data_IF_613017417582
#
_entry.id   IF_613017417582
#
_cell.length_a   1.000
_cell.length_b   1.000
_cell.length_c   1.000
_cell.angle_alpha   90.00
_cell.angle_beta   90.00
_cell.angle_gamma   90.00
#
_symmetry.space_group_name_H-M   'P 1'
#
loop_
_entity.id
_entity.type
_entity.pdbx_description
1 polymer ?
#
# COMPACT_ATOMS: atom_id res chain seq x y z
N UNK A 1 -15.68 -11.52 16.84
CA UNK A 1 -14.85 -10.70 16.30
C UNK A 1 -14.87 -10.85 14.81
N UNK A 2 -14.95 -9.12 14.52
CA UNK A 2 -15.14 -9.27 12.57
C UNK A 2 -14.04 -9.80 12.32
N UNK A 3 -13.41 -10.12 11.43
CA UNK A 3 -12.42 -10.86 10.61
C UNK A 3 -11.55 -9.59 9.90
N UNK A 4 -10.38 -9.44 9.96
CA UNK A 4 -9.44 -8.52 9.23
C UNK A 4 -9.92 -8.57 7.49
N UNK A 5 -9.93 -7.50 6.88
CA UNK A 5 -9.60 -7.56 5.22
C UNK A 5 -8.48 -8.23 4.98
N UNK A 6 -7.65 -8.35 5.57
CA UNK A 6 -6.50 -8.22 5.12
C UNK A 6 -5.56 -9.78 6.39
N UNK A 7 -4.97 -10.61 5.84
CA UNK A 7 -4.25 -11.16 6.79
C UNK A 7 -2.66 -10.34 6.86
N UNK A 8 -2.56 -9.39 6.10
CA UNK A 8 -1.41 -8.25 6.23
C UNK A 8 -0.89 -7.67 5.17
N UNK A 9 -0.24 -6.56 5.36
CA UNK A 9 -0.43 -6.09 4.21
C UNK A 9 1.29 -5.32 4.22
N UNK A 10 2.49 -5.75 3.32
CA UNK A 10 3.86 -5.65 3.16
C UNK A 10 3.51 -3.79 2.19
N UNK A 11 4.91 -3.07 2.55
CA UNK A 11 4.82 -2.04 2.13
C UNK A 11 6.84 -1.81 1.79
N UNK A 12 7.20 -2.06 0.66
CA UNK A 12 8.51 -2.20 0.48
C UNK A 12 8.90 -1.41 -0.80
N UNK A 13 10.24 -0.64 -0.60
CA UNK A 13 10.97 0.25 -1.31
C UNK A 13 12.02 0.24 -1.29
N UNK A 14 13.07 0.24 -2.49
CA UNK A 14 14.14 0.03 -2.42
C UNK A 14 15.10 2.20 -2.07
N UNK A 15 16.41 1.71 -1.68
CA UNK A 15 17.17 3.13 -0.76
C UNK A 15 18.26 2.82 -1.99
N UNK A 16 18.52 3.78 -3.01
CA UNK A 16 19.72 3.40 -3.41
C UNK A 16 21.03 4.15 -2.72
N UNK A 17 22.04 3.83 -2.97
CA UNK A 17 22.94 4.81 -2.04
C UNK A 17 23.23 6.20 -2.52
N UNK A 18 23.21 6.55 -3.46
CA UNK A 18 22.90 8.10 -4.19
C UNK A 18 21.28 9.00 -3.80
N UNK A 19 20.57 7.81 -3.24
CA UNK A 19 19.40 8.50 -2.28
C UNK A 19 19.65 8.92 -1.04
N UNK A 20 18.56 10.03 -0.49
CA UNK A 20 18.36 10.38 0.87
C UNK A 20 17.47 9.28 1.36
N UNK A 21 18.28 8.33 2.57
CA UNK A 21 17.27 7.68 2.78
C UNK A 21 16.22 8.06 3.87
N UNK A 22 16.50 9.29 4.44
CA UNK A 22 15.86 9.60 5.45
C UNK A 22 14.81 10.45 4.77
N UNK A 23 14.79 10.49 3.10
CA UNK A 23 13.37 11.60 3.15
C UNK A 23 12.44 10.01 2.51
N UNK A 24 13.14 8.97 2.36
CA UNK A 24 11.89 7.86 2.20
C UNK A 24 11.17 7.22 3.61
N UNK A 25 12.53 7.19 4.20
CA UNK A 25 11.93 6.67 5.54
C UNK A 25 10.88 7.56 6.33
N UNK A 26 10.45 9.04 5.97
CA UNK A 26 9.58 9.86 5.87
C UNK A 26 8.08 9.72 4.92
N UNK A 27 8.56 8.96 4.10
CA UNK A 27 7.91 9.03 3.03
C UNK A 27 6.56 7.52 3.45
N UNK A 28 7.74 6.89 3.99
CA UNK A 28 7.12 5.22 4.54
C UNK A 28 6.02 5.71 6.26
N UNK A 29 6.75 6.63 6.82
CA UNK A 29 6.16 6.92 8.26
C UNK A 29 4.77 8.14 7.86
N UNK A 30 4.97 8.83 7.11
CA UNK A 30 3.49 9.75 6.74
C UNK A 30 2.41 8.36 6.12
N UNK A 31 2.74 7.07 5.30
CA UNK A 31 2.15 6.61 4.48
C UNK A 31 1.41 5.34 5.52
N UNK A 32 2.05 5.00 6.20
CA UNK A 32 2.28 4.05 7.49
C UNK A 32 1.83 4.36 8.68
N UNK A 33 2.38 5.45 9.56
CA UNK A 33 2.65 5.43 10.87
C UNK A 33 2.97 4.61 11.97
N UNK A 34 1.95 4.08 12.39
CA UNK A 34 2.75 3.02 13.66
C UNK A 34 2.42 1.42 12.59
N UNK A 35 3.68 1.07 12.55
CA UNK A 35 4.40 -0.16 11.43
C UNK A 35 4.86 -0.62 11.72
N UNK A 36 5.27 -1.89 11.61
CA UNK A 36 6.72 -2.15 11.99
C UNK A 36 7.28 -2.65 10.89
N UNK A 37 8.40 -1.45 11.11
CA UNK A 37 9.54 -1.12 10.15
C UNK A 37 10.66 -2.11 10.33
N UNK A 38 11.37 -2.37 8.88
CA UNK A 38 12.48 -3.11 8.71
C UNK A 38 13.13 -2.47 7.87
N UNK A 39 14.43 -2.34 8.16
CA UNK A 39 15.63 -2.23 6.77
C UNK A 39 16.43 -3.33 6.53
N UNK A 40 17.05 -3.74 5.22
CA UNK A 40 17.59 -4.65 5.11
C UNK A 40 19.14 -4.38 4.21
N UNK A 41 20.06 -4.16 4.40
CA UNK A 41 21.36 -3.47 3.34
C UNK A 41 21.48 -4.97 2.13
N UNK A 42 21.73 -4.78 0.64
CA UNK A 42 21.69 -5.42 -0.10
C UNK A 42 22.41 -5.07 -0.94
N UNK A 43 22.93 -5.91 -1.82
CA UNK A 43 23.72 -5.38 -3.54
C UNK A 43 23.46 -5.18 -4.51
N UNK A 44 23.41 -4.61 -5.51
CA UNK A 44 22.61 -4.67 -6.77
C UNK A 44 23.46 -5.90 -8.14
N UNK A 45 23.51 -6.30 -9.07
CA UNK A 45 23.68 -6.96 -9.98
C UNK A 45 25.08 -6.36 -10.04
N UNK A 46 25.45 -4.75 -10.30
CA UNK A 46 26.52 -4.30 -10.69
C UNK A 46 27.19 -3.56 -9.38
N UNK A 47 27.05 -4.15 -8.11
CA UNK A 47 28.09 -4.09 -6.81
C UNK A 47 27.78 -2.96 -5.87
N UNK A 48 26.24 -2.48 -6.45
CA UNK A 48 26.32 -0.79 -5.75
C UNK A 48 25.05 -1.31 -4.36
N UNK A 49 25.70 -0.41 -3.33
CA UNK A 49 24.88 -1.35 -1.96
C UNK A 49 23.87 -0.13 -2.01
N UNK A 50 22.52 -0.98 -1.42
CA UNK A 50 21.46 -0.49 -1.59
C UNK A 50 20.41 -1.10 -0.28
N UNK A 51 19.45 -0.44 -0.11
CA UNK A 51 18.92 -0.59 1.50
C UNK A 51 17.33 -1.01 1.07
N UNK A 52 17.00 -1.82 1.61
CA UNK A 52 15.57 -2.50 1.17
C UNK A 52 14.84 -1.70 2.74
N UNK A 53 13.90 -1.09 2.35
CA UNK A 53 12.86 -0.47 3.52
C UNK A 53 11.53 -1.11 3.30
N UNK A 54 11.31 -1.74 4.26
CA UNK A 54 9.88 -2.25 4.92
C UNK A 54 9.25 -2.18 5.68
N UNK A 55 7.86 -2.24 5.46
CA UNK A 55 6.93 -1.98 6.55
C UNK A 55 5.67 -3.02 6.77
N UNK A 56 5.20 -3.72 7.54
CA UNK A 56 4.31 -4.57 8.02
C UNK A 56 3.11 -3.94 8.66
N UNK A 57 1.90 -4.25 7.90
CA UNK A 57 0.43 -3.91 9.34
C UNK A 57 -0.15 -5.36 8.84
N UNK A 58 -0.59 -5.34 10.46
CA UNK A 58 -1.39 -6.64 10.32
C UNK A 58 -2.89 -6.30 11.12
N UNK A 59 -2.99 -5.46 11.48
CA UNK A 59 -4.38 -4.49 12.15
C UNK A 59 -5.78 -4.26 10.77
N UNK A 60 -6.60 -4.28 11.60
CA UNK A 60 -7.50 -3.97 10.31
C UNK A 60 -7.30 -2.41 10.54
N UNK A 61 -7.30 -1.50 11.80
CA UNK A 61 -6.94 0.11 11.63
C UNK A 61 -6.02 0.34 10.48
N UNK A 62 -4.80 -0.57 10.53
CA UNK A 62 -3.93 0.13 9.89
C UNK A 62 -4.02 0.21 8.63
N UNK A 63 -4.74 -1.05 8.26
CA UNK A 63 -5.57 -0.90 6.71
C UNK A 63 -6.26 -0.30 6.27
N UNK A 64 -6.64 0.44 7.06
CA UNK A 64 -8.03 1.33 6.87
C UNK A 64 -6.74 2.81 6.77
N UNK A 65 -5.71 3.01 7.05
CA UNK A 65 -5.54 4.02 7.70
C UNK A 65 -4.36 4.71 6.33
N UNK A 66 -4.00 3.16 5.98
CA UNK A 66 -3.11 3.26 4.95
C UNK A 66 -4.12 3.91 3.00
N UNK A 67 -4.81 2.89 3.51
CA UNK A 67 -6.04 3.28 2.24
C UNK A 67 -6.86 5.06 2.20
N UNK A 68 -7.00 5.13 3.45
CA UNK A 68 -7.25 6.43 3.78
C UNK A 68 -6.43 7.20 3.53
N UNK A 69 -5.30 7.22 3.73
CA UNK A 69 -4.20 8.12 3.48
C UNK A 69 -3.61 8.30 2.01
N UNK A 70 -4.44 7.01 1.42
CA UNK A 70 -3.81 7.09 -0.02
C UNK A 70 -4.85 7.53 -1.01
N UNK A 71 -5.95 8.01 -0.45
CA UNK A 71 -6.84 9.11 -1.10
C UNK A 71 -8.20 8.23 -1.86
N UNK A 72 -9.34 9.10 -1.92
CA UNK A 72 -10.37 8.36 -3.02
C UNK A 72 -10.06 8.14 -4.19
N UNK A 73 -9.33 8.77 -5.06
CA UNK A 73 -8.90 8.57 -6.11
C UNK A 73 -8.50 6.92 -6.61
N UNK A 74 -7.43 7.00 -5.45
CA UNK A 74 -6.35 5.74 -5.74
C UNK A 74 -7.39 4.34 -5.64
N UNK A 75 -8.13 4.86 -4.46
CA UNK A 75 -9.28 3.58 -3.84
C UNK A 75 -10.24 3.53 -4.98
N UNK A 76 -11.09 4.25 -5.61
CA UNK A 76 -11.49 4.05 -7.06
C UNK A 76 -11.29 3.57 -8.08
N UNK A 77 -9.78 3.89 -8.22
CA UNK A 77 -9.08 2.90 -8.91
C UNK A 77 -8.72 1.53 -8.68
N UNK A 78 -8.13 1.07 -7.87
CA UNK A 78 -8.31 -0.36 -6.92
C UNK A 78 -9.63 -0.97 -7.43
N UNK A 79 -10.83 -0.29 -7.25
CA UNK A 79 -11.85 -0.85 -7.15
C UNK A 79 -12.36 -1.25 -8.54
N UNK A 80 -12.20 -0.06 -9.51
CA UNK A 80 -12.35 -0.22 -10.91
C UNK A 80 -11.78 -1.03 -11.62
N UNK A 81 -10.23 -0.95 -11.36
CA UNK A 81 -9.13 -2.60 -11.83
C UNK A 81 -9.19 -3.39 -11.20
N UNK A 82 -9.92 -4.43 -10.22
CA UNK A 82 -10.28 -5.22 -8.95
C UNK A 82 -9.45 -6.23 -9.60
N UNK A 83 -9.73 -6.91 -10.91
CA UNK A 83 -9.36 -8.00 -11.56
C UNK A 83 -8.04 -8.48 -11.70
N UNK A 84 -7.43 -7.18 -11.76
CA UNK A 84 -5.86 -6.78 -12.13
C UNK A 84 -5.14 -6.76 -10.76
N UNK A 85 -5.98 -6.04 -9.78
CA UNK A 85 -5.36 -6.07 -8.43
C UNK A 85 -4.89 -7.10 -7.70
N UNK A 86 -5.83 -8.59 -7.57
CA UNK A 86 -6.26 -9.23 -7.09
C UNK A 86 -5.76 -10.81 -8.23
N UNK A 87 -5.05 -11.22 -7.09
CA UNK A 87 -4.62 -12.66 -8.40
C UNK A 87 -5.21 -14.30 -7.54
N UNK A 88 -4.97 -15.19 -8.02
CA UNK A 88 -6.05 -16.40 -7.83
C UNK A 88 -5.18 -16.45 -6.77
N UNK A 89 -4.23 -16.22 -5.52
CA UNK A 89 -4.01 -16.43 -4.38
C UNK A 89 -4.37 -15.74 -3.54
N UNK A 90 -5.29 -15.00 -4.02
CA UNK A 90 -6.23 -13.71 -3.15
C UNK A 90 -5.04 -12.82 -2.54
N UNK A 91 -4.08 -12.71 -3.64
CA UNK A 91 -2.77 -11.56 -2.92
C UNK A 91 -3.06 -10.32 -3.93
N UNK A 92 -3.27 -9.21 -2.98
CA UNK A 92 -3.35 -7.71 -3.80
C UNK A 92 -1.94 -6.80 -3.61
N UNK A 93 -1.53 -6.70 -5.06
CA UNK A 93 -0.34 -6.03 -5.69
C UNK A 93 -1.02 -4.07 -6.43
N UNK A 94 0.03 -3.52 -5.90
CA UNK A 94 -0.08 -2.34 -6.34
C UNK A 94 1.23 -1.89 -6.16
N UNK A 95 1.50 -0.67 -7.24
CA UNK A 95 3.16 0.44 -7.06
C UNK A 95 2.75 2.01 -6.72
N UNK A 96 2.97 2.53 -6.22
CA UNK A 96 3.26 3.62 -6.43
C UNK A 96 4.53 4.51 -6.44
N UNK A 97 4.09 5.67 -7.43
CA UNK A 97 5.60 6.26 -7.68
C UNK A 97 6.58 6.73 -7.08
N UNK A 98 7.54 6.14 -6.53
CA UNK A 98 8.46 6.81 -5.36
C UNK A 98 8.71 8.21 -5.42
N UNK A 99 9.32 8.54 -6.57
CA UNK A 99 9.83 10.03 -6.77
C UNK A 99 8.39 10.86 -6.74
N UNK A 100 7.20 10.71 -6.80
CA UNK A 100 6.31 11.55 -6.91
C UNK A 100 5.93 11.57 -4.64
N UNK A 101 5.92 10.12 -4.16
CA UNK A 101 5.54 10.25 -3.23
C UNK A 101 6.98 11.01 -2.76
N UNK A 102 8.01 11.26 -2.59
CA UNK A 102 8.75 12.30 -2.13
C UNK A 102 8.26 13.35 -2.27
N UNK A 103 7.97 13.67 -3.05
CA UNK A 103 7.13 14.89 -3.60
C UNK A 103 6.07 15.56 -2.79
N UNK A 104 5.58 14.56 -1.73
CA UNK A 104 4.52 14.69 -1.18
C UNK A 104 3.16 13.86 -1.95
N UNK A 105 3.16 13.16 -3.22
CA UNK A 105 2.15 13.05 -3.91
C UNK A 105 1.59 11.56 -4.22
N UNK A 106 0.67 11.10 -3.70
CA UNK A 106 0.75 9.49 -4.46
C UNK A 106 -0.06 9.40 -5.57
N UNK A 107 1.12 8.82 -6.20
CA UNK A 107 0.19 8.31 -7.57
C UNK A 107 0.75 6.75 -7.78
N UNK A 108 0.09 6.56 -8.71
CA UNK A 108 -0.31 4.50 -9.05
C UNK A 108 0.99 4.60 -9.83
N UNK A 109 2.24 3.93 -10.03
CA UNK A 109 2.91 3.79 -11.00
C UNK A 109 2.77 1.97 -11.48
N UNK A 110 3.25 2.32 -12.95
CA UNK A 110 2.95 0.42 -13.10
C UNK A 110 4.75 -0.23 -13.70
N UNK A 111 5.74 0.56 -13.47
CA UNK A 111 7.14 0.12 -13.53
C UNK A 111 7.87 1.08 -12.99
N UNK A 112 9.35 0.96 -12.90
CA UNK A 112 9.81 2.14 -12.69
C UNK A 112 10.42 1.87 -11.61
N UNK A 113 11.05 2.89 -10.40
CA UNK A 113 11.30 3.00 -9.28
C UNK A 113 10.03 2.90 -8.32
N UNK A 114 9.95 2.08 -7.70
CA UNK A 114 8.45 1.82 -7.16
C UNK A 114 8.24 1.92 -5.79
N UNK A 115 7.18 2.07 -4.95
CA UNK A 115 6.98 1.91 -3.22
C UNK A 115 5.92 0.24 -3.71
N UNK A 116 6.19 -0.20 -4.18
CA UNK A 116 5.32 -1.83 -3.58
C UNK A 116 4.40 -2.07 -2.68
N UNK A 117 3.60 -2.42 -2.80
CA UNK A 117 2.30 -2.36 -1.93
C UNK A 117 1.74 -4.01 -2.25
N UNK A 118 1.72 -4.66 -1.70
CA UNK A 118 1.33 -6.12 -1.44
C UNK A 118 0.61 -6.47 -0.12
N UNK A 119 -0.74 -7.28 -0.57
CA UNK A 119 -1.37 -7.93 0.73
C UNK A 119 -1.97 -9.28 0.20
N UNK A 120 -2.55 -10.00 1.50
CA UNK A 120 -3.09 -11.12 1.47
C UNK A 120 -4.09 -10.90 2.08
N UNK A 121 -5.52 -10.67 1.14
CA UNK A 121 -6.57 -10.67 1.67
C UNK A 121 -7.30 -11.84 2.74
N UNK A 122 -7.78 -11.73 3.06
CA UNK A 122 -8.60 -12.63 3.83
C UNK A 122 -10.27 -13.36 3.45
N UNK A 123 -9.97 -13.96 2.83
CA UNK A 123 -11.05 -14.73 2.11
C UNK A 123 -11.57 -15.94 2.13
N UNK A 124 -12.51 -16.39 2.62
CA UNK A 124 -13.56 -17.64 2.96
C UNK A 124 -14.38 -17.79 1.92
N UNK A 125 -14.76 -18.46 1.09
CA UNK A 125 -13.56 -19.34 0.46
C UNK A 125 -12.37 -18.55 -0.17
N UNK A 126 -11.38 -19.39 -0.37
CA UNK A 126 -9.96 -18.02 -0.69
C UNK A 126 -9.93 -18.64 -2.22
N UNK A 127 -10.69 -17.50 -2.42
CA UNK A 127 -10.94 -17.29 -4.06
C UNK A 127 -10.63 -16.13 -4.27
N UNK A 128 -10.21 -15.59 -5.94
CA UNK A 128 -9.97 -15.18 -6.07
C UNK A 128 -11.51 -14.02 -6.12
N UNK A 129 -12.45 -14.14 -7.02
CA UNK A 129 -13.96 -13.55 -6.88
C UNK A 129 -14.57 -13.27 -5.50
N UNK A 130 -13.79 -13.91 -4.78
CA UNK A 130 -14.12 -13.72 -3.31
C UNK A 130 -13.49 -12.54 -3.09
N UNK A 131 -12.38 -12.89 -2.86
CA UNK A 131 -11.11 -11.68 -2.35
C UNK A 131 -11.24 -10.39 -3.13
N UNK A 132 -11.90 -10.31 -4.60
CA UNK A 132 -12.02 -8.92 -5.23
C UNK A 132 -13.68 -8.42 -4.32
N UNK A 133 -14.44 -9.45 -4.15
CA UNK A 133 -15.58 -8.57 -3.93
C UNK A 133 -15.30 -7.95 -2.38
N UNK A 134 -14.45 -8.75 -1.50
CA UNK A 134 -13.76 -8.07 -0.01
C UNK A 134 -13.08 -7.20 0.07
N UNK A 135 -12.02 -7.11 -0.76
CA UNK A 135 -11.64 -6.08 -1.25
C UNK A 135 -12.46 -4.71 -1.39
N UNK A 136 -12.97 -4.95 -2.64
CA UNK A 136 -13.94 -3.81 -3.45
C UNK A 136 -15.15 -3.15 -1.89
N UNK A 137 -15.49 -4.14 -1.79
CA UNK A 137 -16.51 -3.60 -0.54
C UNK A 137 -16.16 -2.96 0.87
N UNK A 138 -14.78 -3.37 1.24
CA UNK A 138 -13.69 -2.58 2.43
C UNK A 138 -13.81 -1.13 1.77
N UNK A 139 -12.82 -1.21 0.29
CA UNK A 139 -12.56 0.26 -0.31
C UNK A 139 -14.04 1.34 -0.45
N UNK A 140 -15.10 0.61 -0.96
CA UNK A 140 -16.11 1.06 -1.35
C UNK A 140 -17.10 1.86 0.21
N UNK A 141 -16.86 0.94 1.28
CA UNK A 141 -17.04 1.27 2.50
C UNK A 141 -16.11 2.47 2.92
N UNK A 142 -15.54 2.74 3.03
CA UNK A 142 -14.70 4.16 3.41
C UNK A 142 -15.04 5.61 2.97
N UNK A 143 -15.18 5.90 4.26
CA UNK A 143 -15.70 7.38 3.85
C UNK A 143 -14.63 7.92 3.55
N UNK A 144 -14.51 9.57 2.74
CA UNK A 144 -13.37 10.41 2.64
C UNK A 144 -13.68 11.18 3.11
N UNK A 145 -12.59 11.65 4.23
CA UNK A 145 -12.85 12.29 5.11
C UNK A 145 -12.56 13.91 4.85
N UNK A 146 -12.24 14.25 4.02
CA UNK A 146 -12.24 15.88 3.02
C UNK A 146 -14.02 16.01 2.84
N UNK A 147 -14.58 14.74 2.22
CA UNK A 147 -16.23 14.78 1.94
C UNK A 147 -16.79 15.22 2.94
N UNK A 148 -16.34 14.51 4.14
CA UNK A 148 -17.30 14.57 5.09
C UNK A 148 -17.05 15.88 6.05
N UNK A 149 -15.80 16.07 6.10
CA UNK A 149 -15.58 17.56 6.37
C UNK A 149 -16.62 18.90 5.96
N UNK A 150 -16.51 18.69 4.44
CA UNK A 150 -17.20 19.57 3.57
C UNK A 150 -18.56 19.92 3.67
N UNK A 151 -19.07 18.43 3.99
CA UNK A 151 -20.27 18.15 3.90
C UNK A 151 -20.99 18.73 5.37
N UNK A 152 -20.34 19.13 6.03
CA UNK A 152 -20.48 19.55 7.42
C UNK A 152 -20.63 20.73 7.60
N UNK A 153 -20.25 21.73 6.52
CA UNK A 153 -19.90 22.67 6.40
C UNK A 153 -21.24 23.66 5.83
#
# INVERSE_FOLDING_TARGET
MPATTFHWIRVQTFCYATERKELLEEVMEELLGDAEYSEEPTDSEHGNTMTILEARLTKQRQFRDLFDRLGPDIRSWIVDDIGNRVDEDCMFYMRLDKQKAVLGSYEVAHHGDVIAITGKVQSHPARKEVAERILAEFLSGMEDHSSSSEGSS
#
